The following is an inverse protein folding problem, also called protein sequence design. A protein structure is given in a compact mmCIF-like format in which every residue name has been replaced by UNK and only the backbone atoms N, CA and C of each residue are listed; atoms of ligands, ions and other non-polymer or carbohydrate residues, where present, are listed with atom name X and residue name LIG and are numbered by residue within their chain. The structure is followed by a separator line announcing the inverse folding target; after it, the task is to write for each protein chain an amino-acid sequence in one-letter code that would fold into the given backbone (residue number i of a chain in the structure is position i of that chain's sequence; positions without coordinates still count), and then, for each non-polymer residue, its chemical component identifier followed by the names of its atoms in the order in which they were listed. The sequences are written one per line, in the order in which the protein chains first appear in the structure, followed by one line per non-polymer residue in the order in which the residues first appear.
data_IF_058325587520
#
_entry.id   IF_058325587520
#
_cell.length_a   1.000
_cell.length_b   1.000
_cell.length_c   1.000
_cell.angle_alpha   90.00
_cell.angle_beta   90.00
_cell.angle_gamma   90.00
#
_symmetry.space_group_name_H-M   'P 1'
#
loop_
_entity.id
_entity.type
_entity.pdbx_description
1 polymer ?
#
# COMPACT_ATOMS: atom_id res chain seq x y z
N UNK A 1 9.62 -17.45 43.60
CA UNK A 1 9.54 -17.20 42.40
C UNK A 1 8.53 -16.01 42.04
N UNK A 2 9.67 -15.23 41.63
CA UNK A 2 9.31 -13.37 41.14
C UNK A 2 8.82 -13.99 39.99
N UNK A 3 6.94 -13.56 39.83
CA UNK A 3 6.69 -13.07 38.63
C UNK A 3 7.04 -12.14 37.76
N UNK A 4 7.65 -12.57 36.58
CA UNK A 4 7.81 -11.85 35.90
C UNK A 4 6.80 -10.75 34.99
N UNK A 5 6.66 -9.18 35.29
CA UNK A 5 5.72 -8.77 34.67
C UNK A 5 6.02 -8.94 33.53
N UNK A 6 5.61 -9.18 32.00
CA UNK A 6 5.35 -8.52 30.79
C UNK A 6 5.01 -7.19 30.67
N UNK A 7 5.51 -6.02 30.07
CA UNK A 7 4.97 -4.66 29.90
C UNK A 7 5.05 -4.91 28.35
N UNK A 8 3.54 -4.76 27.10
CA UNK A 8 3.39 -4.66 26.43
C UNK A 8 3.46 -3.10 25.79
N UNK A 9 4.18 -2.95 24.80
CA UNK A 9 4.73 -1.48 23.85
C UNK A 9 3.55 -1.47 22.92
N UNK A 10 2.57 -0.02 22.81
CA UNK A 10 1.63 0.45 22.32
C UNK A 10 2.10 0.64 20.99
N UNK A 11 1.95 0.15 19.78
CA UNK A 11 2.37 0.58 18.60
C UNK A 11 1.26 1.61 17.50
N UNK A 12 1.67 2.79 17.51
CA UNK A 12 1.35 3.69 15.95
C UNK A 12 1.63 2.96 14.15
N UNK A 13 0.39 3.40 13.50
CA UNK A 13 0.20 2.95 12.00
C UNK A 13 0.06 3.86 11.38
N UNK A 14 0.73 3.70 9.86
CA UNK A 14 0.14 4.05 8.64
C UNK A 14 0.61 3.79 7.33
N UNK A 15 -0.08 3.32 6.24
CA UNK A 15 0.41 3.90 4.91
C UNK A 15 -0.30 1.83 4.14
N UNK A 16 -1.19 2.30 3.18
CA UNK A 16 -1.20 1.64 2.00
C UNK A 16 -2.25 0.08 2.46
N UNK A 17 -2.89 -0.04 3.75
CA UNK A 17 -3.82 -1.16 4.50
C UNK A 17 -4.28 -0.62 5.58
N UNK A 18 -5.55 0.02 5.52
CA UNK A 18 -6.42 0.39 6.54
C UNK A 18 -6.43 -0.94 7.48
N UNK A 19 -5.34 -0.62 8.88
CA UNK A 19 -5.08 -1.27 10.01
C UNK A 19 -5.94 -0.14 11.21
N UNK A 20 -7.35 -0.14 10.98
CA UNK A 20 -7.93 0.70 11.95
C UNK A 20 -8.00 -0.74 13.49
N UNK A 21 -6.56 -0.97 13.85
CA UNK A 21 -6.69 -2.00 15.46
C UNK A 21 -6.41 -0.08 16.13
N UNK A 22 -7.31 -0.40 16.81
CA UNK A 22 -7.59 0.29 18.00
C UNK A 22 -6.88 0.18 19.17
N UNK A 23 -5.63 0.63 19.76
CA UNK A 23 -4.92 0.34 20.71
C UNK A 23 -5.33 0.90 21.98
N UNK A 24 -5.68 0.33 22.78
CA UNK A 24 -6.60 0.10 23.73
C UNK A 24 -5.33 1.18 24.94
N UNK A 25 -5.75 2.30 24.90
CA UNK A 25 -5.43 2.85 26.42
C UNK A 25 -6.25 2.24 27.76
N UNK A 26 -5.58 1.59 28.51
CA UNK A 26 -6.81 1.22 29.83
C UNK A 26 -7.95 2.08 30.04
N UNK A 27 -9.06 2.06 29.84
CA UNK A 27 -10.27 2.75 29.93
C UNK A 27 -10.81 3.05 29.51
N UNK A 28 -12.15 2.00 30.07
CA UNK A 28 -13.20 1.68 28.62
C UNK A 28 -13.41 1.73 27.53
N UNK A 29 -13.13 0.38 26.76
CA UNK A 29 -12.33 0.62 25.50
C UNK A 29 -13.90 0.42 24.75
N UNK A 30 -14.49 1.37 23.92
CA UNK A 30 -15.75 1.70 23.35
C UNK A 30 -15.35 0.77 21.96
N UNK A 31 -16.06 -0.21 21.88
CA UNK A 31 -16.16 -1.10 21.03
C UNK A 31 -16.21 0.21 19.64
N UNK A 32 -15.82 -0.76 18.95
CA UNK A 32 -15.74 -0.42 17.11
C UNK A 32 -17.34 -0.26 16.78
N UNK A 33 -17.52 0.46 16.09
CA UNK A 33 -18.86 0.42 15.64
C UNK A 33 -19.30 -0.64 14.75
N UNK A 34 -20.51 -1.28 14.80
CA UNK A 34 -20.20 -2.28 13.93
C UNK A 34 -20.59 -2.71 12.44
N UNK A 35 -20.97 -0.99 11.97
CA UNK A 35 -20.21 -0.47 10.71
C UNK A 35 -19.40 0.61 11.00
N UNK A 36 -18.06 0.87 10.54
CA UNK A 36 -17.00 2.11 9.92
C UNK A 36 -17.28 2.28 9.01
N UNK A 37 -17.25 3.74 8.90
CA UNK A 37 -16.96 4.14 7.32
C UNK A 37 -15.64 5.34 7.68
N UNK A 38 -14.84 5.40 7.17
CA UNK A 38 -13.16 6.10 7.34
C UNK A 38 -13.04 6.45 5.69
N UNK A 39 -12.49 7.98 6.34
CA UNK A 39 -11.78 8.62 4.67
C UNK A 39 -10.73 9.03 4.72
N UNK A 40 -9.76 9.21 3.43
CA UNK A 40 -8.03 9.74 4.02
C UNK A 40 -7.91 10.65 2.62
N UNK A 41 -7.28 11.79 3.14
CA UNK A 41 -6.72 11.95 2.00
C UNK A 41 -4.89 12.35 2.33
N UNK A 42 -3.88 12.30 0.97
CA UNK A 42 -2.89 12.50 1.21
C UNK A 42 -2.02 13.37 0.07
N UNK A 43 -1.23 14.15 -0.15
CA UNK A 43 -0.46 15.01 -0.79
C UNK A 43 1.25 14.40 -0.68
N UNK A 44 1.91 13.76 -1.51
CA UNK A 44 3.07 13.28 -1.62
C UNK A 44 3.94 14.11 -2.70
N UNK A 45 5.04 14.11 -2.39
CA UNK A 45 6.20 14.59 -3.11
C UNK A 45 6.18 13.33 -4.87
N UNK A 46 5.85 12.67 -4.79
CA UNK A 46 5.98 11.61 -5.88
C UNK A 46 4.92 10.08 -5.56
N UNK A 47 3.96 9.62 -6.29
CA UNK A 47 3.34 8.45 -5.94
C UNK A 47 4.26 7.17 -6.30
N UNK A 48 4.81 6.35 -5.77
CA UNK A 48 5.13 4.82 -5.71
C UNK A 48 4.81 4.15 -5.36
N UNK A 49 4.34 2.99 -6.52
CA UNK A 49 4.00 1.87 -6.45
C UNK A 49 4.70 0.56 -6.83
N UNK A 50 4.88 -0.18 -6.05
CA UNK A 50 6.11 -1.15 -5.93
C UNK A 50 7.42 -0.40 -5.98
N UNK A 51 7.62 0.78 -5.67
CA UNK A 51 9.12 1.76 -6.02
C UNK A 51 9.21 2.06 -7.34
N UNK A 52 8.53 1.57 -8.17
CA UNK A 52 7.98 2.53 -9.62
C UNK A 52 7.14 3.83 -9.22
N UNK A 53 7.84 5.05 -9.57
CA UNK A 53 6.97 5.92 -9.84
C UNK A 53 6.12 6.47 -10.94
N UNK A 54 4.62 6.49 -10.46
CA UNK A 54 3.13 6.63 -10.99
C UNK A 54 3.21 8.15 -11.20
N UNK A 55 3.34 8.94 -11.15
CA UNK A 55 3.00 10.51 -11.55
C UNK A 55 4.30 10.85 -12.17
N UNK A 56 5.29 10.65 -12.50
CA UNK A 56 6.63 10.98 -12.93
C UNK A 56 7.96 11.75 -12.76
N UNK A 57 8.10 11.40 -10.98
CA UNK A 57 8.52 11.54 -10.02
C UNK A 57 7.86 13.47 -9.84
N UNK A 58 6.97 13.89 -9.91
CA UNK A 58 5.64 14.91 -9.43
C UNK A 58 5.40 14.40 -8.43
N UNK A 59 4.77 15.89 -7.72
CA UNK A 59 4.09 15.76 -6.63
C UNK A 59 2.94 15.19 -7.04
N UNK A 60 1.37 14.12 -6.04
CA UNK A 60 0.34 13.53 -6.07
C UNK A 60 -0.45 13.84 -5.33
N UNK A 61 -1.57 14.21 -5.31
CA UNK A 61 -2.46 14.23 -4.96
C UNK A 61 -3.32 12.44 -4.32
N UNK A 62 -3.67 12.26 -3.43
CA UNK A 62 -4.48 11.10 -3.26
C UNK A 62 -5.39 11.16 -2.16
N UNK A 63 -6.10 10.07 -2.64
CA UNK A 63 -7.69 10.06 -1.27
C UNK A 63 -8.72 8.57 -1.22
N UNK A 64 -9.21 8.71 -0.27
CA UNK A 64 -9.73 7.02 -0.40
C UNK A 64 -11.25 7.28 0.82
N UNK A 65 -12.11 6.27 0.59
CA UNK A 65 -13.16 5.83 1.31
C UNK A 65 -12.94 4.71 1.73
N UNK A 66 -13.31 4.16 2.97
CA UNK A 66 -13.86 2.58 3.01
C UNK A 66 -14.63 2.24 4.29
N UNK A 67 -15.36 1.12 3.85
CA UNK A 67 -16.18 0.38 4.78
C UNK A 67 -15.84 -0.69 5.68
N UNK A 68 -16.38 -0.77 6.76
CA UNK A 68 -15.80 -1.83 7.11
C UNK A 68 -16.81 -2.26 8.08
N UNK A 69 -17.33 -3.99 8.36
CA UNK A 69 -17.87 -4.65 9.57
C UNK A 69 -17.50 -5.17 10.10
N UNK A 70 -17.42 -4.66 11.02
CA UNK A 70 -16.44 -5.01 12.10
C UNK A 70 -16.59 -6.46 13.09
N UNK A 71 -17.77 -7.38 13.11
CA UNK A 71 -17.86 -8.37 13.27
C UNK A 71 -17.46 -9.44 12.26
N UNK A 72 -17.76 -8.96 11.10
CA UNK A 72 -17.21 -10.27 10.24
C UNK A 72 -15.86 -9.81 9.82
N UNK A 73 -15.44 -8.89 10.26
CA UNK A 73 -14.08 -8.38 9.25
C UNK A 73 -13.88 -8.12 7.71
N UNK A 74 -15.23 -8.11 7.21
CA UNK A 74 -15.49 -7.92 5.60
C UNK A 74 -15.01 -6.40 5.61
N UNK A 75 -14.67 -5.95 4.39
CA UNK A 75 -14.76 -4.64 4.09
C UNK A 75 -14.38 -4.32 2.50
N UNK A 76 -14.80 -2.87 1.97
CA UNK A 76 -14.85 -2.47 0.94
C UNK A 76 -14.41 -1.52 1.25
N UNK A 77 -13.51 -0.92 0.02
CA UNK A 77 -13.06 0.37 -0.58
C UNK A 77 -12.47 0.99 -1.66
N UNK A 78 -12.23 2.18 -1.80
CA UNK A 78 -11.82 2.89 -2.77
C UNK A 78 -10.56 3.82 -2.75
N UNK A 79 -9.45 3.97 -3.97
CA UNK A 79 -8.57 4.80 -3.73
C UNK A 79 -8.65 5.51 -5.03
N UNK A 80 -7.93 6.70 -4.98
CA UNK A 80 -7.59 7.19 -6.33
C UNK A 80 -6.37 7.90 -5.92
N UNK A 81 -5.70 8.45 -6.80
CA UNK A 81 -4.59 9.16 -6.87
C UNK A 81 -4.24 9.29 -8.61
N UNK A 82 -3.48 10.53 -8.46
CA UNK A 82 -3.17 11.33 -9.71
C UNK A 82 -1.86 11.04 -10.58
N UNK A 83 -2.05 10.35 -11.73
CA UNK A 83 -0.75 9.72 -12.16
C UNK A 83 -0.34 10.13 -13.39
N UNK A 84 0.70 9.62 -14.21
CA UNK A 84 1.45 10.26 -15.67
C UNK A 84 1.68 9.24 -16.26
N UNK A 85 1.66 8.02 -15.79
CA UNK A 85 2.71 7.18 -16.57
C UNK A 85 1.42 6.33 -17.77
N UNK A 86 0.27 6.33 -17.37
CA UNK A 86 -0.32 5.93 -18.48
C UNK A 86 0.10 6.89 -20.09
N UNK A 87 -0.42 8.22 -20.10
CA UNK A 87 0.14 8.81 -20.95
C UNK A 87 2.02 8.92 -21.46
N UNK A 88 2.82 8.38 -20.18
CA UNK A 88 3.99 8.24 -20.53
C UNK A 88 4.40 7.12 -21.32
N UNK A 89 3.43 5.76 -21.90
CA UNK A 89 3.23 4.88 -22.56
C UNK A 89 2.69 4.99 -23.91
N UNK A 90 1.74 6.08 -24.24
CA UNK A 90 1.34 6.86 -25.44
C UNK A 90 -0.17 6.60 -25.20
N UNK A 91 -0.80 6.22 -23.78
CA UNK A 91 -2.10 6.66 -24.09
C UNK A 91 -2.64 7.76 -22.83
N UNK A 92 -4.11 7.71 -22.36
CA UNK A 92 -4.14 8.58 -22.43
C UNK A 92 -4.43 8.40 -20.22
N UNK A 93 -6.00 9.79 -20.27
CA UNK A 93 -5.84 9.08 -18.55
C UNK A 93 -4.70 9.81 -17.64
N UNK A 94 -5.23 10.59 -16.31
CA UNK A 94 -4.50 11.05 -15.60
C UNK A 94 -5.08 10.50 -13.83
N UNK A 95 -5.46 9.36 -13.94
CA UNK A 95 -6.38 8.83 -12.81
C UNK A 95 -5.58 7.25 -12.49
N UNK A 96 -5.85 7.56 -11.63
CA UNK A 96 -5.64 6.22 -11.51
C UNK A 96 -6.81 6.13 -9.74
N UNK A 97 -8.11 4.74 -9.93
CA UNK A 97 -9.04 4.57 -9.23
C UNK A 97 -8.99 3.17 -8.90
N UNK A 98 -8.88 2.67 -7.18
CA UNK A 98 -8.60 1.69 -7.35
C UNK A 98 -9.74 0.84 -6.85
N UNK A 99 -10.50 -0.21 -6.73
CA UNK A 99 -11.19 -0.47 -5.91
C UNK A 99 -10.79 -1.94 -5.47
N UNK A 100 -11.26 -2.03 -4.16
CA UNK A 100 -11.12 -3.24 -3.84
C UNK A 100 -12.03 -3.62 -2.44
N UNK A 101 -12.25 -5.33 -2.01
CA UNK A 101 -12.59 -5.37 -0.76
C UNK A 101 -11.92 -6.71 -0.11
N UNK A 102 -12.34 -7.31 0.47
CA UNK A 102 -12.19 -8.18 1.54
C UNK A 102 -12.36 -8.79 2.58
N UNK A 103 -11.83 -9.56 3.23
CA UNK A 103 -11.89 -10.35 4.93
C UNK A 103 -10.56 -10.53 5.39
N UNK A 104 -10.74 -9.68 6.61
CA UNK A 104 -9.60 -9.64 7.53
C UNK A 104 -9.53 -9.93 9.16
N UNK A 105 -8.99 -10.67 9.65
CA UNK A 105 -9.31 -11.30 10.93
C UNK A 105 -7.80 -11.68 11.55
N UNK A 106 -7.98 -12.37 12.57
CA UNK A 106 -7.50 -13.25 13.80
C UNK A 106 -7.51 -14.58 12.95
N UNK A 107 -5.98 -15.42 12.77
CA UNK A 107 -5.73 -16.88 12.67
C UNK A 107 -5.89 -17.41 14.04
N UNK A 108 -5.18 -16.64 15.11
CA UNK A 108 -4.64 -16.89 16.32
C UNK A 108 -4.29 -15.44 17.27
N UNK A 109 -3.87 -15.75 18.47
CA UNK A 109 -3.46 -14.09 19.36
C UNK A 109 -2.73 -13.99 18.77
N UNK A 110 -1.63 -13.70 17.79
CA UNK A 110 0.02 -13.65 17.44
C UNK A 110 -0.79 -13.63 15.60
N UNK A 111 -1.60 -14.17 15.25
CA UNK A 111 -1.23 -14.31 13.68
C UNK A 111 -2.93 -13.75 12.92
N UNK A 112 -2.31 -12.62 12.10
CA UNK A 112 -3.33 -11.84 11.30
C UNK A 112 -3.74 -12.26 9.97
N UNK A 113 -4.73 -12.62 9.13
CA UNK A 113 -4.81 -12.59 8.06
C UNK A 113 -5.96 -11.68 7.25
N UNK A 114 -5.38 -10.88 6.16
CA UNK A 114 -6.05 -10.32 4.91
C UNK A 114 -5.97 -11.24 3.45
N UNK A 115 -7.52 -11.47 3.30
CA UNK A 115 -7.46 -11.99 1.98
C UNK A 115 -8.42 -11.09 1.01
N UNK A 116 -8.26 -10.52 0.14
CA UNK A 116 -9.36 -9.68 -0.76
C UNK A 116 -9.11 -9.50 -2.34
N UNK A 117 -9.82 -8.74 -3.11
CA UNK A 117 -9.49 -8.34 -4.25
C UNK A 117 -9.29 -7.26 -4.66
N UNK A 118 -8.37 -6.28 -5.59
CA UNK A 118 -7.88 -5.00 -6.27
C UNK A 118 -7.91 -5.22 -7.24
N UNK A 119 -9.00 -4.22 -7.57
CA UNK A 119 -8.70 -3.75 -8.95
C UNK A 119 -8.63 -2.33 -9.11
N UNK A 120 -7.36 -2.27 -10.15
CA UNK A 120 -6.74 -1.35 -10.59
C UNK A 120 -6.87 -0.53 -11.68
N UNK A 121 -8.11 0.33 -11.61
CA UNK A 121 -8.85 1.16 -12.65
C UNK A 121 -7.84 2.41 -12.95
N UNK A 122 -7.91 2.64 -14.61
CA UNK A 122 -7.47 3.50 -14.49
C UNK A 122 -8.59 4.19 -16.27
N UNK A 123 -9.50 5.22 -15.50
CA UNK A 123 -10.14 5.84 -16.63
C UNK A 123 -9.82 6.22 -17.75
N UNK A 124 -10.22 5.77 -18.73
CA UNK A 124 -9.70 6.46 -20.03
C UNK A 124 -8.59 6.26 -20.85
N UNK A 125 -7.89 4.94 -20.27
CA UNK A 125 -6.37 5.39 -20.46
C UNK A 125 -5.54 5.03 -22.00
N UNK A 126 -6.62 4.27 -22.75
CA UNK A 126 -6.37 3.67 -24.24
C UNK A 126 -5.36 2.91 -24.62
N UNK A 127 -4.61 2.47 -23.82
CA UNK A 127 -3.37 1.62 -24.09
C UNK A 127 -3.91 0.13 -24.45
N UNK A 128 -3.07 -0.19 -25.29
CA UNK A 128 -3.12 -1.51 -25.60
C UNK A 128 -1.60 -2.47 -25.78
N UNK A 129 -1.94 -3.38 -24.74
CA UNK A 129 -2.67 -3.96 -24.13
C UNK A 129 -3.53 -2.83 -23.07
N UNK A 130 -4.81 -2.89 -22.11
CA UNK A 130 -5.14 -1.94 -20.96
C UNK A 130 -4.66 -2.32 -19.94
N UNK A 131 -4.53 -0.89 -19.20
CA UNK A 131 -3.58 -1.06 -18.32
C UNK A 131 -4.36 -1.60 -16.79
N UNK A 132 -5.65 -1.64 -16.91
CA UNK A 132 -6.67 -2.41 -16.09
C UNK A 132 -5.98 -3.16 -15.68
N UNK A 133 -5.89 -3.88 -14.34
CA UNK A 133 -5.58 -4.58 -13.44
C UNK A 133 -6.30 -4.98 -12.67
N UNK A 134 -6.50 -6.76 -12.52
CA UNK A 134 -7.11 -6.90 -10.96
C UNK A 134 -6.58 -8.61 -10.52
N UNK A 135 -6.12 -7.89 -9.57
CA UNK A 135 -5.46 -8.76 -8.60
C UNK A 135 -6.00 -9.68 -7.67
N UNK A 136 -5.59 -10.66 -6.94
CA UNK A 136 -6.44 -11.69 -5.54
C UNK A 136 -5.27 -11.44 -5.04
N UNK A 137 -5.23 -11.39 -3.45
CA UNK A 137 -3.87 -11.16 -2.60
C UNK A 137 -4.11 -12.04 -1.47
N UNK A 138 -3.09 -12.62 -0.65
CA UNK A 138 -3.95 -12.93 1.02
C UNK A 138 -2.48 -12.27 1.72
N UNK A 139 -2.95 -12.10 2.85
CA UNK A 139 -1.58 -11.33 3.56
C UNK A 139 -1.45 -12.12 4.94
N UNK A 140 -0.46 -12.78 5.48
CA UNK A 140 -0.30 -12.92 6.64
C UNK A 140 0.39 -12.00 7.85
N UNK A 141 0.32 -11.40 8.83
CA UNK A 141 0.69 -10.52 9.95
C UNK A 141 1.35 -11.09 11.33
N UNK A 142 2.26 -10.85 11.61
CA UNK A 142 2.82 -11.21 12.77
C UNK A 142 3.57 -10.24 14.04
N UNK A 143 2.88 -9.53 14.72
CA UNK A 143 3.39 -8.20 15.46
C UNK A 143 3.37 -7.26 14.48
N UNK A 144 4.36 -6.49 14.20
CA UNK A 144 4.87 -4.97 13.43
C UNK A 144 5.02 -5.79 12.03
N UNK A 145 5.03 -6.91 11.89
CA UNK A 145 5.59 -7.26 10.36
C UNK A 145 4.51 -7.78 9.44
N UNK A 146 4.55 -8.31 8.30
CA UNK A 146 3.70 -8.89 7.32
C UNK A 146 4.28 -9.62 6.43
N UNK A 147 3.59 -10.34 5.52
CA UNK A 147 4.07 -11.22 4.44
C UNK A 147 2.83 -11.11 3.57
N UNK A 148 3.23 -10.61 2.31
CA UNK A 148 1.75 -10.85 1.48
C UNK A 148 2.31 -11.08 0.05
N UNK A 149 1.04 -11.75 -0.61
CA UNK A 149 1.29 -12.31 -2.16
C UNK A 149 0.17 -11.73 -2.70
N UNK A 150 0.29 -11.09 -3.80
CA UNK A 150 -0.53 -11.16 -4.94
C UNK A 150 -0.45 -11.31 -6.61
N UNK A 151 -1.57 -11.70 -6.88
CA UNK A 151 -1.87 -12.68 -8.08
C UNK A 151 -2.66 -12.10 -8.66
N UNK A 152 -2.19 -11.94 -10.04
CA UNK A 152 -2.26 -10.56 -11.68
C UNK A 152 -3.31 -12.13 -11.93
N UNK A 153 -4.80 -11.75 -12.52
CA UNK A 153 -5.58 -12.06 -13.06
C UNK A 153 -5.78 -11.33 -14.60
N UNK A 154 -5.41 -10.33 -14.71
CA UNK A 154 -5.22 -10.05 -15.88
C UNK A 154 -3.82 -9.70 -16.26
N UNK A 155 -3.48 -8.93 -18.03
CA UNK A 155 -2.50 -8.55 -17.79
C UNK A 155 -2.03 -7.06 -16.90
N UNK A 156 -0.83 -7.53 -16.44
CA UNK A 156 -0.12 -6.60 -15.38
C UNK A 156 0.35 -5.19 -16.21
N UNK A 157 -0.63 -4.44 -15.69
CA UNK A 157 -0.52 -2.84 -16.21
C UNK A 157 -0.12 -2.37 -17.38
N UNK A 158 -0.82 -2.90 -18.22
CA UNK A 158 -0.42 -3.05 -19.97
C UNK A 158 0.62 -3.23 -20.39
N UNK A 159 1.43 -4.32 -19.58
CA UNK A 159 2.08 -5.19 -20.10
C UNK A 159 1.67 -6.82 -20.83
N UNK A 160 2.19 -6.42 -21.84
CA UNK A 160 1.32 -8.01 -23.08
C UNK A 160 1.73 -9.44 -22.34
N UNK A 161 0.66 -10.01 -22.53
CA UNK A 161 1.22 -11.56 -21.97
C UNK A 161 1.67 -11.51 -20.50
N UNK A 162 1.28 -11.13 -19.84
CA UNK A 162 1.96 -11.21 -18.14
C UNK A 162 0.71 -11.40 -17.08
N UNK A 163 -0.57 -12.04 -17.90
CA UNK A 163 -1.27 -12.72 -16.53
C UNK A 163 -0.37 -13.79 -15.80
N UNK A 164 -1.02 -13.98 -14.80
CA UNK A 164 -0.72 -15.12 -13.47
C UNK A 164 0.99 -14.16 -13.13
N UNK A 165 0.93 -13.11 -13.36
CA UNK A 165 2.38 -12.11 -12.63
C UNK A 165 1.89 -11.84 -11.14
N UNK A 166 3.00 -12.12 -10.67
CA UNK A 166 3.27 -12.36 -9.29
C UNK A 166 3.65 -11.33 -8.35
N UNK A 167 3.51 -11.10 -6.77
CA UNK A 167 4.25 -9.73 -6.52
C UNK A 167 4.19 -10.55 -5.08
N UNK A 168 5.25 -10.51 -4.17
CA UNK A 168 5.81 -10.96 -2.65
C UNK A 168 6.03 -9.65 -2.29
N UNK A 169 5.62 -9.30 -1.20
CA UNK A 169 5.50 -8.26 0.09
C UNK A 169 5.99 -8.32 1.54
N UNK A 170 7.41 -8.24 1.49
CA UNK A 170 7.48 -8.53 3.37
C UNK A 170 7.52 -7.36 3.73
N UNK A 171 7.35 -6.78 5.13
CA UNK A 171 7.32 -5.32 5.70
C UNK A 171 7.27 -5.37 7.65
N UNK A 172 7.04 -4.55 7.68
CA UNK A 172 7.46 -4.27 8.96
C UNK A 172 7.08 -2.95 9.37
N UNK A 173 5.83 -2.62 10.32
CA UNK A 173 5.75 -0.96 11.12
C UNK A 173 6.19 -0.83 12.03
N UNK A 174 7.27 -0.86 12.86
CA UNK A 174 7.51 -0.64 14.02
C UNK A 174 7.15 0.46 15.16
N UNK A 175 6.47 0.70 16.21
CA UNK A 175 6.67 1.91 16.80
C UNK A 175 7.67 1.98 17.37
N UNK A 176 8.12 3.23 17.43
CA UNK A 176 9.36 3.57 17.71
C UNK A 176 9.26 4.43 19.32
N UNK A 177 7.59 4.67 19.58
CA UNK A 177 7.03 5.40 20.74
C UNK A 177 6.89 6.86 20.41
N UNK A 178 6.43 7.76 21.19
CA UNK A 178 5.81 9.09 20.72
C UNK A 178 5.60 9.06 19.86
N UNK A 179 4.79 8.81 19.22
CA UNK A 179 3.76 8.64 17.99
C UNK A 179 5.07 8.66 16.79
N UNK A 180 5.93 7.93 16.81
CA UNK A 180 6.73 7.62 15.73
C UNK A 180 6.93 6.42 15.34
N UNK A 181 6.80 5.63 13.98
CA UNK A 181 7.19 5.05 13.04
C UNK A 181 8.10 4.72 12.25
N UNK A 182 8.70 3.49 12.72
CA UNK A 182 9.61 2.79 11.29
C UNK A 182 8.93 2.16 10.24
N UNK A 183 8.67 2.61 9.27
CA UNK A 183 8.19 1.85 7.89
C UNK A 183 9.66 1.04 7.07
N UNK A 184 9.58 -0.09 7.21
CA UNK A 184 10.22 -1.12 6.41
C UNK A 184 9.49 -1.98 5.30
N UNK A 185 10.00 -2.59 4.28
CA UNK A 185 9.58 -2.94 3.48
C UNK A 185 10.62 -3.43 2.14
N UNK A 186 10.13 -4.83 1.89
CA UNK A 186 10.96 -5.45 0.13
C UNK A 186 10.45 -6.25 -0.42
N UNK A 187 9.73 -5.71 -1.68
CA UNK A 187 8.73 -6.24 -2.52
C UNK A 187 9.72 -7.17 -3.62
N UNK A 188 9.18 -7.97 -4.75
CA UNK A 188 9.69 -8.71 -5.47
C UNK A 188 8.46 -8.68 -6.50
N UNK A 189 8.46 -7.81 -7.50
CA UNK A 189 7.32 -8.46 -8.51
C UNK A 189 7.90 -9.48 -9.54
N UNK A 190 7.51 -10.48 -9.73
CA UNK A 190 8.14 -11.40 -11.45
C UNK A 190 6.55 -10.87 -12.30
N UNK A 191 7.21 -10.61 -13.37
CA UNK A 191 6.32 -10.24 -14.55
C UNK A 191 6.23 -11.19 -15.67
N UNK A 192 5.31 -12.31 -15.30
CA UNK A 192 4.87 -13.34 -16.53
C UNK A 192 5.67 -13.33 -17.57
N UNK A 193 6.02 -14.11 -17.79
CA UNK A 193 6.69 -13.88 -19.75
C UNK A 193 7.54 -12.82 -20.29
N UNK A 194 7.84 -12.12 -18.93
CA UNK A 194 8.37 -10.49 -19.81
C UNK A 194 9.50 -10.25 -18.11
N UNK A 195 10.78 -11.42 -17.72
CA UNK A 195 11.08 -10.77 -17.25
C UNK A 195 12.16 -9.64 -16.74
N UNK A 196 12.26 -9.32 -18.09
CA UNK A 196 13.11 -7.45 -18.05
C UNK A 196 12.59 -6.68 -17.38
N UNK A 197 11.04 -6.90 -17.37
CA UNK A 197 9.72 -6.00 -16.04
C UNK A 197 9.85 -6.54 -14.70
N UNK A 198 10.38 -7.50 -14.59
CA UNK A 198 10.45 -7.99 -13.09
C UNK A 198 11.71 -7.33 -12.28
N UNK A 199 11.37 -7.11 -10.85
CA UNK A 199 12.35 -6.62 -10.12
C UNK A 199 11.98 -6.45 -8.65
N UNK A 200 12.95 -5.89 -7.97
CA UNK A 200 12.62 -5.98 -6.32
C UNK A 200 12.51 -4.82 -5.78
N UNK A 201 11.54 -3.91 -4.83
CA UNK A 201 11.56 -3.05 -4.60
C UNK A 201 11.81 -2.54 -3.16
N UNK A 202 12.41 -1.44 -1.94
CA UNK A 202 12.85 -1.56 -1.15
C UNK A 202 12.09 -0.01 -0.39
N UNK A 203 11.89 0.24 0.55
CA UNK A 203 11.72 0.99 1.38
C UNK A 203 12.00 1.02 2.89
N UNK A 204 12.80 2.29 3.33
CA UNK A 204 12.82 2.71 4.79
C UNK A 204 12.51 4.13 4.96
N UNK A 205 11.45 3.89 6.05
CA UNK A 205 11.06 5.94 6.26
C UNK A 205 10.92 6.10 7.82
N UNK A 206 10.19 6.65 8.39
CA UNK A 206 9.90 7.27 9.04
C UNK A 206 8.38 8.20 9.18
N UNK A 207 7.36 7.26 9.87
CA UNK A 207 6.63 7.98 9.99
C UNK A 207 6.02 9.09 11.50
N UNK A 208 5.62 10.15 11.34
CA UNK A 208 5.12 11.07 12.43
C UNK A 208 3.74 11.24 12.61
N UNK A 209 2.85 10.77 13.73
CA UNK A 209 2.11 11.10 13.77
C UNK A 209 1.66 12.48 14.62
N UNK A 210 0.87 13.70 14.39
CA UNK A 210 1.26 14.84 14.93
C UNK A 210 -0.09 15.42 15.46
N UNK A 211 -1.72 14.38 15.52
CA UNK A 211 -2.37 13.78 15.62
C UNK A 211 -3.52 14.87 14.39
N UNK A 212 -3.18 15.89 14.08
CA UNK A 212 -3.98 16.28 13.18
C UNK A 212 -4.02 16.41 12.04
N UNK A 213 -2.65 15.14 11.72
CA UNK A 213 -2.48 15.04 10.29
C UNK A 213 -1.11 14.01 10.53
N UNK A 214 -0.22 12.98 9.75
CA UNK A 214 1.12 12.31 9.87
C UNK A 214 2.09 12.62 8.53
N UNK A 215 3.17 13.01 8.88
CA UNK A 215 4.06 13.10 7.71
C UNK A 215 5.18 11.81 7.84
N UNK A 216 5.00 11.53 6.72
CA UNK A 216 6.26 10.64 6.71
C UNK A 216 7.56 10.91 5.31
N UNK A 217 8.45 10.47 6.01
CA UNK A 217 9.84 10.84 5.50
C UNK A 217 10.37 9.51 4.97
N UNK A 218 10.66 8.96 3.73
CA UNK A 218 11.11 7.93 3.12
C UNK A 218 12.12 7.52 1.99
N UNK A 219 13.56 6.68 2.11
CA UNK A 219 13.77 6.44 0.82
C UNK A 219 13.42 5.19 0.30
N UNK A 220 12.58 5.09 -1.20
CA UNK A 220 12.56 4.15 -1.77
C UNK A 220 13.46 4.16 -3.16
N UNK A 221 13.60 2.75 -3.10
CA UNK A 221 14.19 2.34 -4.53
C UNK A 221 13.92 1.05 -5.19
N UNK A 222 13.60 1.00 -6.62
CA UNK A 222 13.42 -0.34 -6.95
C UNK A 222 14.38 -0.60 -7.85
N UNK A 223 14.78 -1.87 -8.12
CA UNK A 223 16.45 -2.26 -8.73
C UNK A 223 15.95 -2.55 -10.20
N UNK A 224 15.24 -1.77 -11.20
CA UNK A 224 14.97 -1.77 -12.24
C UNK A 224 15.86 -0.99 -13.14
N UNK A 225 15.96 -0.98 -14.38
CA UNK A 225 16.09 0.34 -15.37
C UNK A 225 15.14 -0.13 -16.92
N UNK A 226 14.03 -1.31 -16.51
CA UNK A 226 13.59 -1.01 -17.45
C UNK A 226 12.14 -0.03 -17.69
N UNK A 227 12.41 0.50 -16.49
CA UNK A 227 10.88 1.69 -16.47
C UNK A 227 11.14 2.75 -16.63
N UNK A 228 11.46 3.42 -17.25
CA UNK A 228 11.79 5.12 -18.25
C UNK A 228 10.47 6.04 -18.61
N UNK A 229 10.86 7.22 -18.52
CA UNK A 229 10.06 8.20 -18.23
C UNK A 229 10.26 8.46 -19.54
N UNK A 230 9.15 9.36 -20.63
CA UNK A 230 9.87 9.80 -21.88
C UNK A 230 10.68 10.64 -21.90
N UNK A 231 11.35 11.35 -20.90
CA UNK A 231 12.51 12.19 -20.91
C UNK A 231 13.70 10.69 -20.96
N UNK A 232 13.30 9.70 -20.66
CA UNK A 232 14.27 8.32 -20.11
C UNK A 232 14.72 8.80 -18.86
N UNK A 233 13.92 9.37 -17.92
CA UNK A 233 14.68 9.11 -16.13
C UNK A 233 13.82 7.59 -15.73
N UNK A 234 14.57 7.39 -14.89
CA UNK A 234 14.64 6.07 -14.63
C UNK A 234 13.46 6.33 -13.18
N UNK A 235 12.31 5.53 -13.67
CA UNK A 235 11.28 5.76 -12.85
C UNK A 235 11.23 4.64 -11.57
N UNK A 236 12.65 3.88 -11.55
CA UNK A 236 12.54 2.84 -10.10
C UNK A 236 13.93 3.68 -9.46
N UNK A 237 14.21 4.73 -9.68
CA UNK A 237 15.33 5.58 -8.91
C UNK A 237 14.96 5.91 -7.98
N UNK A 238 16.54 5.81 -6.81
CA UNK A 238 16.07 6.19 -5.50
C UNK A 238 15.79 7.49 -5.62
N UNK A 239 14.59 7.41 -4.58
CA UNK A 239 14.50 8.81 -4.07
C UNK A 239 13.86 8.96 -2.44
N UNK A 240 14.18 10.63 -1.98
CA UNK A 240 13.19 10.71 -0.85
C UNK A 240 12.20 11.14 -1.20
N UNK A 241 10.96 10.56 0.01
CA UNK A 241 9.77 10.48 -0.90
C UNK A 241 9.09 11.24 0.68
N UNK A 242 8.67 12.67 0.76
CA UNK A 242 7.54 13.42 1.70
C UNK A 242 6.22 12.96 1.39
N UNK A 243 5.07 12.58 2.45
CA UNK A 243 3.83 12.28 2.52
C UNK A 243 3.15 13.06 3.72
N UNK A 244 2.12 14.17 3.13
CA UNK A 244 1.52 14.65 4.29
C UNK A 244 0.15 13.42 4.24
N UNK A 245 -0.71 13.06 4.99
CA UNK A 245 -1.84 12.63 5.60
C UNK A 245 -2.30 12.63 6.43
N UNK A 246 -3.86 12.57 6.38
CA UNK A 246 -4.83 12.24 6.91
C UNK A 246 -6.01 11.30 7.12
N UNK A 247 -6.59 10.62 8.15
CA UNK A 247 -7.84 9.95 8.22
C UNK A 247 -8.65 10.93 8.45
N UNK A 248 -10.36 10.43 8.25
CA UNK A 248 -11.17 11.11 9.14
C UNK A 248 -12.27 10.04 9.36
#
# INVERSE_FOLDING_TARGET
MKRLSSKWFKASFLGASLWTLTIGVAGAQEQPPEHQVSYNAAVTSDYRYRGLSQSRLDPALQGGADYVHNPTGLYVGTWLSTIKWTKDLGGDGNIEWDIYGGKRGNLSDDITYDVGGLYYFYPNNSLTPNANTFELYGQLGYGPAYIKYSHSLTNLFGTANSKQSGYVDIGANVDLGSGFTLNLHAGHQEVRHNGLYSYSDYKVGVTKDFGIASVALAYIKANTDGYLSPSGENLGKSAALLTVSKTF
#
